data_IF_753988269222
#
_entry.id   IF_753988269222
#
_cell.length_a   1.000
_cell.length_b   1.000
_cell.length_c   1.000
_cell.angle_alpha   90.00
_cell.angle_beta   90.00
_cell.angle_gamma   90.00
#
_symmetry.space_group_name_H-M   'P 1'
#
loop_
_entity.id
_entity.type
_entity.pdbx_description
1 polymer ?
#
# COMPACT_ATOMS: atom_id res chain seq x y z
N UNK A 1 -4.13 0.06 -16.14
CA UNK A 1 -4.41 -1.07 -16.47
C UNK A 1 -5.10 -1.94 -15.49
N UNK A 2 -6.44 -2.99 -15.16
CA UNK A 2 -7.01 -3.53 -14.36
C UNK A 2 -6.79 -4.75 -14.24
N UNK A 3 -7.29 -5.21 -12.77
CA UNK A 3 -7.35 -6.72 -12.59
C UNK A 3 -8.16 -7.22 -11.75
N UNK A 4 -8.96 -7.70 -12.25
CA UNK A 4 -10.63 -8.35 -11.50
C UNK A 4 -11.44 -7.05 -11.19
N UNK A 5 -11.19 -5.83 -11.72
CA UNK A 5 -11.91 -4.37 -11.84
C UNK A 5 -11.21 -3.63 -10.88
N UNK A 6 -10.15 -4.09 -10.07
CA UNK A 6 -9.21 -3.62 -9.43
C UNK A 6 -8.24 -2.73 -10.52
N UNK A 7 -8.02 -1.33 -10.18
CA UNK A 7 -6.57 -0.70 -10.71
C UNK A 7 -5.41 -0.54 -10.38
N UNK A 8 -4.37 -1.19 -11.18
CA UNK A 8 -3.07 -1.12 -10.83
C UNK A 8 -2.61 -0.66 -12.20
N UNK A 9 -2.19 1.00 -12.01
CA UNK A 9 -1.14 2.11 -12.88
C UNK A 9 -0.16 1.22 -12.93
N UNK A 10 0.51 1.98 -14.49
CA UNK A 10 1.63 1.29 -14.69
C UNK A 10 2.80 2.12 -14.43
N UNK A 11 2.31 3.29 -14.02
CA UNK A 11 3.79 4.13 -13.77
C UNK A 11 4.29 3.86 -11.90
N UNK A 12 3.39 3.31 -11.39
CA UNK A 12 3.97 2.94 -9.90
C UNK A 12 4.95 1.94 -9.56
N UNK A 13 5.46 1.76 -8.50
CA UNK A 13 6.53 0.67 -8.36
C UNK A 13 5.40 -0.06 -7.56
N UNK A 14 5.26 -1.39 -7.03
CA UNK A 14 4.64 -2.23 -6.11
C UNK A 14 5.44 -3.35 -5.48
N UNK A 15 4.72 -3.59 -4.24
CA UNK A 15 5.45 -4.50 -3.19
C UNK A 15 4.19 -5.37 -2.83
N UNK A 16 3.95 -6.87 -4.03
CA UNK A 16 2.90 -7.52 -3.43
C UNK A 16 2.99 -8.42 -2.33
N UNK A 17 3.66 -8.66 -1.53
CA UNK A 17 3.99 -8.95 -0.40
C UNK A 17 3.68 -8.45 1.18
N UNK A 18 3.17 -7.15 0.47
CA UNK A 18 2.72 -5.85 1.77
C UNK A 18 1.70 -5.39 1.12
N UNK A 19 1.05 -5.73 0.25
CA UNK A 19 -0.06 -4.79 -0.54
C UNK A 19 0.18 -3.73 -0.61
N UNK A 20 1.44 -3.07 -0.99
CA UNK A 20 1.80 -1.71 -1.45
C UNK A 20 2.37 -1.30 -2.45
N UNK A 21 1.45 -0.06 -3.09
CA UNK A 21 2.21 0.68 -4.09
C UNK A 21 2.88 1.34 -3.93
N UNK A 22 4.48 1.67 -4.39
CA UNK A 22 5.46 3.31 -4.09
C UNK A 22 5.49 3.71 -5.15
N UNK A 23 5.56 5.25 -5.22
CA UNK A 23 6.17 6.16 -5.98
C UNK A 23 7.24 6.92 -5.74
N UNK A 24 7.83 7.41 -6.30
CA UNK A 24 8.61 7.79 -6.42
C UNK A 24 8.52 9.45 -6.73
N UNK A 25 8.64 10.17 -5.46
CA UNK A 25 8.80 11.61 -5.48
C UNK A 25 10.09 12.90 -6.18
N UNK A 26 10.06 13.96 -6.46
CA UNK A 26 11.15 14.44 -7.01
C UNK A 26 11.92 14.75 -5.77
N UNK A 27 11.74 14.91 -4.52
CA UNK A 27 12.72 14.90 -3.64
C UNK A 27 13.45 13.75 -2.65
N UNK A 28 13.53 12.53 -4.04
CA UNK A 28 13.78 11.12 -3.27
C UNK A 28 13.61 10.64 -2.42
N UNK A 29 11.89 11.04 -2.16
CA UNK A 29 11.30 10.42 -0.86
C UNK A 29 10.40 9.08 -1.48
N UNK A 30 9.99 8.14 -1.39
CA UNK A 30 9.19 7.07 -1.92
C UNK A 30 7.63 7.18 -1.07
N UNK A 31 6.63 7.99 -1.56
CA UNK A 31 5.13 7.33 -1.20
C UNK A 31 4.74 6.09 -1.00
N UNK A 32 4.20 5.73 -0.28
CA UNK A 32 3.48 4.31 -0.20
C UNK A 32 2.06 4.84 0.47
N UNK A 33 1.59 3.61 -0.33
CA UNK A 33 0.05 3.93 -0.61
C UNK A 33 -0.92 2.32 -0.05
N UNK A 34 -1.90 1.86 0.23
CA UNK A 34 -2.12 0.64 -0.31
C UNK A 34 -2.74 0.33 -1.49
N UNK A 35 -2.22 -0.87 -1.66
CA UNK A 35 -3.09 -1.30 -3.11
C UNK A 35 -4.60 -1.49 -3.46
N UNK A 36 -5.10 -0.96 -4.54
CA UNK A 36 -6.72 -1.14 -4.68
C UNK A 36 -7.24 -2.81 -3.94
N UNK A 37 -5.97 -4.11 -4.76
CA UNK A 37 -6.16 -5.05 -3.82
C UNK A 37 -6.10 -5.14 -2.49
N UNK A 38 -5.43 -4.19 -1.75
CA UNK A 38 -4.65 -4.26 -0.46
C UNK A 38 -6.34 -3.69 0.62
N UNK A 39 -6.86 -2.75 -0.16
CA UNK A 39 -8.52 -1.89 0.20
C UNK A 39 -9.68 -2.87 -0.32
N UNK A 40 -9.52 -3.78 -0.54
CA UNK A 40 -10.39 -4.70 -1.35
C UNK A 40 -10.50 -5.82 0.10
N UNK A 41 -9.26 -6.18 0.09
CA UNK A 41 -8.88 -7.57 0.92
C UNK A 41 -9.10 -6.83 2.28
N UNK A 42 -9.41 -5.85 3.10
CA UNK A 42 -9.34 -4.74 4.01
C UNK A 42 -10.77 -4.46 4.41
N UNK A 43 -11.60 -4.39 2.87
CA UNK A 43 -12.71 -3.78 3.10
C UNK A 43 -12.55 -2.43 3.49
N UNK A 44 -13.65 -2.17 4.37
CA UNK A 44 -14.10 -0.72 4.85
C UNK A 44 -12.88 -0.20 5.83
N UNK A 45 -11.70 0.81 5.86
CA UNK A 45 -10.91 1.15 6.47
C UNK A 45 -11.03 2.39 7.74
N UNK A 46 -11.33 1.61 9.27
CA UNK A 46 -11.59 2.90 10.42
C UNK A 46 -10.77 3.43 10.65
N UNK A 47 -9.14 3.15 10.40
CA UNK A 47 -8.20 4.18 11.30
C UNK A 47 -6.77 3.70 10.23
N UNK A 48 -5.78 4.79 10.42
CA UNK A 48 -4.38 4.47 10.10
C UNK A 48 -3.69 5.22 11.03
N UNK A 49 -2.81 4.09 12.51
CA UNK A 49 -1.89 4.55 13.22
C UNK A 49 -0.60 4.75 12.72
N UNK A 50 -0.15 6.31 12.06
CA UNK A 50 1.86 5.41 11.78
C UNK A 50 2.27 5.70 13.01
N UNK A 51 3.76 5.19 12.51
CA UNK A 51 4.67 5.13 13.56
C UNK A 51 5.19 6.78 13.46
N UNK A 52 6.13 7.42 14.30
CA UNK A 52 6.52 8.77 14.49
C UNK A 52 7.51 9.15 13.31
N UNK A 53 7.07 10.23 12.51
CA UNK A 53 7.75 11.15 11.49
C UNK A 53 9.44 11.45 12.37
N UNK A 54 10.55 10.47 11.31
CA UNK A 54 11.92 10.61 11.81
C UNK A 54 12.42 9.51 12.41
N UNK A 55 11.30 8.44 13.29
CA UNK A 55 11.20 7.01 12.94
C UNK A 55 12.30 5.82 11.94
N UNK A 56 13.23 5.52 12.67
CA UNK A 56 13.85 4.45 11.53
C UNK A 56 13.04 3.35 11.66
N UNK A 57 12.82 2.62 10.55
CA UNK A 57 11.57 1.74 9.89
C UNK A 57 12.72 0.51 9.25
N UNK A 58 12.97 -0.80 9.73
CA UNK A 58 13.95 -1.52 9.31
C UNK A 58 12.71 -2.26 7.78
N UNK A 59 13.28 -3.04 7.01
CA UNK A 59 12.83 -4.01 6.41
C UNK A 59 11.67 -4.91 6.93
N UNK A 60 10.84 -4.83 6.24
CA UNK A 60 9.21 -6.11 6.96
C UNK A 60 8.92 -6.00 8.68
N UNK A 61 9.31 -4.78 8.84
CA UNK A 61 8.86 -3.78 9.88
C UNK A 61 7.89 -2.78 9.86
N UNK A 62 6.87 -2.95 10.87
CA UNK A 62 5.55 -2.38 10.56
C UNK A 62 6.08 -0.44 10.48
N UNK A 63 5.52 0.21 10.18
CA UNK A 63 5.54 1.68 9.88
C UNK A 63 4.07 2.11 10.27
N UNK A 64 3.14 1.88 10.19
CA UNK A 64 1.99 1.51 11.32
C UNK A 64 0.91 0.91 11.43
N UNK A 65 -0.11 0.79 11.66
CA UNK A 65 -1.18 0.21 12.18
C UNK A 65 -2.31 0.57 11.13
N UNK A 66 -3.05 -0.36 10.43
CA UNK A 66 -4.52 -0.12 9.65
C UNK A 66 -5.71 -0.95 10.07
N UNK A 67 -6.51 -0.16 10.79
CA UNK A 67 -7.47 -0.49 10.92
C UNK A 67 -9.03 -1.14 10.40
N UNK A 68 -9.75 -2.25 10.68
CA UNK A 68 -10.50 -2.14 9.23
C UNK A 68 -11.79 -3.26 10.19
N UNK A 69 -12.69 -3.17 10.27
CA UNK A 69 -14.15 -3.96 10.47
C UNK A 69 -13.55 -4.78 11.85
N UNK A 70 -13.31 -6.13 12.19
CA UNK A 70 -13.32 -6.20 13.22
C UNK A 70 -11.34 -6.71 13.60
N UNK A 71 -10.60 -6.44 13.03
CA UNK A 71 -9.14 -6.71 12.79
C UNK A 71 -8.45 -5.43 12.50
N UNK A 72 -7.08 -5.73 12.91
CA UNK A 72 -5.96 -4.89 12.21
C UNK A 72 -5.09 -5.50 11.65
N UNK A 73 -3.85 -4.43 11.22
CA UNK A 73 -2.97 -5.03 10.54
C UNK A 73 -1.79 -4.22 10.39
N UNK A 74 -0.78 -4.67 10.76
CA UNK A 74 0.69 -4.06 10.74
C UNK A 74 1.30 -3.95 9.11
N UNK A 75 0.88 -2.20 8.41
CA UNK A 75 1.26 -1.91 7.73
C UNK A 75 3.28 -2.24 7.74
N UNK A 76 3.93 -2.89 7.21
CA UNK A 76 5.13 -3.50 6.98
C UNK A 76 5.61 -2.51 5.92
N UNK A 77 6.74 -2.23 6.35
CA UNK A 77 7.80 -1.67 4.91
C UNK A 77 8.01 -2.73 4.00
N UNK A 78 8.31 -2.31 2.46
CA UNK A 78 9.15 -3.45 1.59
C UNK A 78 10.62 -3.39 2.06
N UNK A 79 11.22 -1.75 2.71
CA UNK A 79 12.68 -1.17 2.41
C UNK A 79 12.60 -0.47 3.92
N UNK A 80 13.99 -0.76 4.04
CA UNK A 80 14.25 -0.15 5.30
C UNK A 80 14.61 1.32 4.66
N UNK A 81 14.29 2.37 5.53
CA UNK A 81 14.50 3.69 5.51
C UNK A 81 14.33 4.65 6.96
N UNK A 82 14.13 5.92 6.85
CA UNK A 82 13.35 7.10 7.49
C UNK A 82 11.93 7.30 7.25
N UNK A 83 11.31 7.23 8.22
CA UNK A 83 9.60 7.59 7.75
C UNK A 83 9.72 9.27 7.86
N UNK A 84 9.61 9.46 6.44
CA UNK A 84 9.74 11.21 6.28
C UNK A 84 8.89 12.19 6.96
N UNK A 85 7.28 11.52 6.68
CA UNK A 85 6.21 12.38 7.17
C UNK A 85 4.80 10.91 6.81
N UNK A 86 3.82 11.79 7.69
CA UNK A 86 3.02 10.38 7.83
C UNK A 86 1.45 11.43 7.25
N UNK A 87 0.60 10.74 6.11
CA UNK A 87 -0.78 11.56 5.68
C UNK A 87 -1.61 11.52 6.49
N UNK A 88 -1.46 13.45 7.44
CA UNK A 88 -2.23 13.80 8.35
C UNK A 88 -3.64 13.81 7.82
N UNK A 89 -4.23 14.12 6.62
CA UNK A 89 -5.15 14.18 5.86
C UNK A 89 -5.86 12.60 5.94
N UNK A 90 -5.08 11.01 5.71
CA UNK A 90 -5.63 10.16 6.14
C UNK A 90 -6.16 9.69 7.52
N UNK A 91 -5.22 10.04 8.68
CA UNK A 91 -5.19 9.88 10.15
C UNK A 91 -6.75 10.50 10.64
N UNK A 92 -6.82 11.55 9.89
CA UNK A 92 -8.04 12.34 10.50
C UNK A 92 -9.62 11.64 9.45
N UNK A 93 -9.36 11.54 8.03
CA UNK A 93 -10.75 10.85 7.23
C UNK A 93 -9.76 9.49 6.62
N UNK A 94 -9.80 8.49 7.46
CA UNK A 94 -9.40 7.29 7.08
C UNK A 94 -10.22 6.53 5.69
N UNK A 95 -11.16 6.83 5.66
CA UNK A 95 -12.36 6.87 4.23
C UNK A 95 -11.25 6.55 3.09
N UNK A 96 -10.28 7.66 2.89
CA UNK A 96 -9.69 8.17 1.63
C UNK A 96 -8.85 6.99 1.62
N UNK A 97 -8.28 5.95 2.09
CA UNK A 97 -7.80 5.22 1.56
C UNK A 97 -8.34 4.33 1.21
N UNK A 98 -9.67 3.80 1.32
CA UNK A 98 -10.46 3.37 0.11
C UNK A 98 -10.81 4.29 -0.89
N UNK A 99 -11.36 5.34 -0.53
CA UNK A 99 -12.15 6.10 -1.68
C UNK A 99 -10.66 6.50 -2.90
N UNK A 100 -9.97 6.94 -2.56
CA UNK A 100 -8.68 7.39 -3.77
C UNK A 100 -7.04 6.71 -3.63
N UNK A 101 -7.15 5.38 -3.27
CA UNK A 101 -5.63 4.93 -2.97
C UNK A 101 -4.37 4.70 -3.66
N UNK A 102 -4.65 5.58 -4.63
CA UNK A 102 -3.62 6.05 -5.58
C UNK A 102 -2.86 7.27 -5.67
N UNK A 103 -4.12 8.00 -4.83
CA UNK A 103 -3.93 9.88 -4.92
C UNK A 103 -4.01 10.25 -3.29
N UNK A 104 -5.14 10.46 -3.28
CA UNK A 104 -5.06 11.54 -1.61
C UNK A 104 -4.97 10.06 -0.77
N UNK A 105 -4.96 8.90 -0.83
CA UNK A 105 -5.28 7.96 0.07
C UNK A 105 -3.69 7.10 0.77
N UNK A 106 -2.79 7.90 -0.09
CA UNK A 106 -1.31 7.34 0.51
C UNK A 106 -1.10 7.35 2.03
N UNK A 107 -0.58 6.83 2.69
CA UNK A 107 0.27 6.45 4.13
C UNK A 107 1.13 7.18 4.89
N UNK A 108 2.27 6.85 3.92
CA UNK A 108 3.50 8.21 4.44
C UNK A 108 4.67 7.82 3.11
N UNK A 109 5.53 8.93 3.74
CA UNK A 109 6.64 8.82 2.90
C UNK A 109 7.93 8.52 3.50
N UNK A 110 8.67 7.39 2.79
CA UNK A 110 9.97 7.31 3.42
C UNK A 110 11.42 7.77 2.43
N UNK A 111 12.53 7.93 3.41
CA UNK A 111 13.57 7.92 2.13
C UNK A 111 14.23 6.92 2.60
N UNK A 112 14.32 5.69 1.84
CA UNK A 112 15.30 4.66 1.80
C UNK A 112 16.30 4.80 1.94
N UNK A 113 17.16 3.63 2.63
CA UNK A 113 18.70 4.03 2.94
C UNK A 113 18.90 4.26 1.02
N UNK A 114 18.80 3.08 0.75
CA UNK A 114 19.64 2.69 -0.88
C UNK A 114 18.61 2.66 -2.00
N UNK A 115 17.93 3.97 -2.42
CA UNK A 115 16.77 3.81 -3.09
C UNK A 115 16.96 2.87 -4.59
N UNK A 116 18.27 2.69 -5.22
CA UNK A 116 18.56 2.63 -6.42
C UNK A 116 18.69 1.28 -6.22
N UNK A 117 19.62 0.38 -5.19
CA UNK A 117 19.67 -1.22 -5.38
C UNK A 117 17.98 -1.43 -4.86
N UNK A 118 17.32 -1.33 -3.92
CA UNK A 118 16.19 -1.49 -3.37
C UNK A 118 15.00 -1.41 -4.07
N UNK A 119 14.84 -0.86 -5.38
CA UNK A 119 14.10 -0.82 -6.52
C UNK A 119 14.37 -1.57 -7.36
N UNK A 120 15.21 -2.44 -7.12
CA UNK A 120 15.33 -4.21 -8.00
C UNK A 120 14.42 -5.28 -7.20
N UNK A 121 14.51 -5.07 -5.93
CA UNK A 121 13.09 -5.36 -5.31
C UNK A 121 11.59 -5.75 -5.60
N UNK A 122 11.65 -4.43 -6.40
CA UNK A 122 10.16 -3.75 -6.56
C UNK A 122 9.81 -4.01 -8.04
N UNK A 123 8.43 -4.34 -8.40
CA UNK A 123 7.69 -4.60 -9.87
C UNK A 123 6.79 -3.72 -10.21
N UNK A 124 6.51 -3.31 -11.60
CA UNK A 124 6.10 -2.70 -12.27
C UNK A 124 5.11 -3.39 -13.51
N UNK A 125 4.39 -2.13 -13.93
CA UNK A 125 3.94 -2.81 -15.25
C UNK A 125 3.60 -4.45 -15.34
N UNK A 126 3.22 -4.75 -16.36
CA UNK A 126 2.64 -6.23 -16.73
C UNK A 126 2.92 -7.27 -15.50
N UNK A 127 4.31 -7.11 -15.24
CA UNK A 127 4.92 -8.06 -14.10
C UNK A 127 4.03 -7.74 -12.66
N UNK A 128 3.90 -6.51 -11.94
CA UNK A 128 3.27 -6.38 -10.82
C UNK A 128 2.11 -6.95 -10.98
N UNK A 129 1.47 -7.11 -12.20
CA UNK A 129 0.12 -7.44 -12.06
C UNK A 129 0.19 -8.62 -12.40
N UNK A 130 1.42 -9.33 -12.81
CA UNK A 130 0.94 -11.21 -12.93
C UNK A 130 1.45 -11.68 -11.42
N UNK A 131 1.86 -11.02 -10.52
CA UNK A 131 2.50 -11.39 -9.30
C UNK A 131 1.30 -10.88 -8.17
N UNK A 132 0.54 -9.65 -8.77
CA UNK A 132 -0.82 -9.72 -7.75
C UNK A 132 -2.12 -10.60 -8.56
N UNK A 133 -1.45 -10.90 -9.65
CA UNK A 133 -2.90 -12.57 -9.95
C UNK A 133 -2.64 -13.53 -9.43
N UNK A 134 -1.16 -13.90 -9.32
CA UNK A 134 -1.09 -15.41 -8.60
C UNK A 134 -0.98 -14.88 -7.52
N UNK A 135 -1.09 -13.91 -6.73
CA UNK A 135 -1.31 -13.65 -4.73
C UNK A 135 -2.77 -13.74 -4.88
N UNK A 136 -3.42 -13.21 -5.74
CA UNK A 136 -5.32 -13.32 -5.36
C UNK A 136 -5.36 -14.72 -5.59
N UNK A 137 -5.06 -15.23 -6.57
CA UNK A 137 -5.12 -17.05 -6.61
C UNK A 137 -4.81 -17.80 -5.26
N UNK A 138 -3.65 -17.30 -4.82
CA UNK A 138 -3.33 -17.89 -3.60
C UNK A 138 -4.00 -17.70 -2.47
N UNK A 139 -4.41 -16.20 -2.50
CA UNK A 139 -5.60 -15.99 -1.44
C UNK A 139 -6.67 -16.48 -1.36
N UNK A 140 -7.18 -16.85 -2.86
CA UNK A 140 -8.91 -17.48 -3.25
C UNK A 140 -9.60 -16.30 -3.20
N UNK A 141 -9.07 -15.33 -3.54
CA UNK A 141 -9.60 -14.18 -3.80
C UNK A 141 -10.57 -14.00 -4.73
N UNK A 142 -12.28 -13.62 -4.35
CA UNK A 142 -13.49 -14.18 -5.04
C UNK A 142 -13.43 -12.82 -5.56
N UNK A 143 -13.22 -11.92 -7.09
CA UNK A 143 -14.01 -10.39 -7.17
C UNK A 143 -15.56 -10.32 -7.08
N UNK A 144 -16.31 -11.87 -6.97
CA UNK A 144 -17.52 -11.68 -7.28
C UNK A 144 -18.34 -11.95 -5.64
N UNK A 145 -17.47 -11.67 -4.78
CA UNK A 145 -17.75 -11.93 -3.76
C UNK A 145 -18.43 -10.74 -2.64
N UNK A 146 -19.56 -10.81 -1.87
CA UNK A 146 -20.15 -9.69 -1.10
C UNK A 146 -18.90 -9.24 -0.20
N UNK A 147 -18.32 -9.73 0.59
CA UNK A 147 -17.27 -9.97 1.12
C UNK A 147 -16.00 -8.78 0.74
N UNK A 148 -16.00 -8.57 -0.38
CA UNK A 148 -15.36 -7.85 -1.34
C UNK A 148 -15.70 -6.76 -2.12
N UNK A 149 -16.86 -6.53 -1.52
CA UNK A 149 -17.38 -5.32 -1.76
C UNK A 149 -16.60 -4.27 -1.28
N UNK A 150 -15.65 -3.49 -2.19
CA UNK A 150 -15.23 -2.55 -2.13
C UNK A 150 -14.83 -1.82 -3.33
N UNK A 151 -15.38 -0.70 -3.76
CA UNK A 151 -15.36 0.00 -5.08
C UNK A 151 -16.35 -0.28 -6.11
N UNK A 152 -17.72 0.00 -5.71
CA UNK A 152 -18.65 0.94 -6.82
C UNK A 152 -19.16 2.27 -6.19
#
# INVERSE_FOLDING_TARGET
>A
MNLHGLAFPDDLLYAPEHNLWLREEADDCLTLGLTAYGCALYGQIFAFTPKRDGQRIEQNRSFGVVEFAKAASSARSPLSGILHSSNAEVVRRPALINQDCYGSGWLVRLIADDLALLKTQLLTGAVARQAFAERMARDGFDPGNDGVQGLR
#
